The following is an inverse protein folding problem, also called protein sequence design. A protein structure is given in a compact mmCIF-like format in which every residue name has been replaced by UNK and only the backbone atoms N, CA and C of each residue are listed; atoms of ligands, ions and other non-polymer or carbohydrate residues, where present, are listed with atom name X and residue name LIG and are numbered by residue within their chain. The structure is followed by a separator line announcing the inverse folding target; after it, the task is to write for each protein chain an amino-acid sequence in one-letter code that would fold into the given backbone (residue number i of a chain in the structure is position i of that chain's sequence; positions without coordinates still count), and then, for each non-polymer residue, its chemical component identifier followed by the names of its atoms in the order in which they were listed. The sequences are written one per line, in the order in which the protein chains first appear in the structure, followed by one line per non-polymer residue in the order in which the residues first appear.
data_IF_722090279230
#
_entry.id   IF_722090279230
#
_cell.length_a   1.000
_cell.length_b   1.000
_cell.length_c   1.000
_cell.angle_alpha   90.00
_cell.angle_beta   90.00
_cell.angle_gamma   90.00
#
_symmetry.space_group_name_H-M   'P 1'
#
loop_
_entity.id
_entity.type
_entity.pdbx_description
1 polymer ?
#
# COMPACT_ATOMS: atom_id res chain seq x y z
N UNK A 1 -14.21 -5.39 -28.86
CA UNK A 1 -12.75 -4.56 -27.80
C UNK A 1 -11.33 -4.91 -27.66
N UNK A 2 -10.71 -3.65 -27.79
CA UNK A 2 -9.06 -4.09 -28.30
C UNK A 2 -8.64 -2.87 -27.46
N UNK A 3 -7.70 -3.05 -26.35
CA UNK A 3 -7.09 -2.01 -26.19
C UNK A 3 -6.23 -1.23 -27.40
N UNK A 4 -6.13 -0.16 -27.38
CA UNK A 4 -5.66 1.06 -28.61
C UNK A 4 -4.12 1.62 -27.36
N UNK A 5 -4.14 2.17 -26.36
CA UNK A 5 -3.14 3.31 -25.61
C UNK A 5 -3.48 2.86 -24.04
N UNK A 6 -1.91 2.86 -23.56
CA UNK A 6 -1.84 2.47 -22.50
C UNK A 6 -1.23 4.41 -22.46
N UNK A 7 -2.12 4.89 -20.97
CA UNK A 7 -1.54 5.89 -20.60
C UNK A 7 -1.04 6.20 -18.97
N UNK A 8 0.38 6.76 -18.70
CA UNK A 8 0.42 6.71 -17.66
C UNK A 8 1.01 8.20 -17.20
N UNK A 9 0.26 8.61 -15.90
CA UNK A 9 0.24 9.74 -15.15
C UNK A 9 1.03 10.09 -13.83
N UNK A 10 2.49 10.03 -13.74
CA UNK A 10 3.12 10.14 -12.34
C UNK A 10 2.23 10.99 -11.42
N UNK A 11 2.14 11.24 -10.23
CA UNK A 11 1.50 12.29 -9.88
C UNK A 11 2.77 12.86 -8.79
N UNK A 12 2.79 13.90 -8.25
CA UNK A 12 3.47 14.38 -6.96
C UNK A 12 3.45 15.24 -6.78
N UNK A 13 2.89 15.72 -5.47
CA UNK A 13 2.70 16.69 -4.40
C UNK A 13 3.84 17.85 -5.08
N UNK A 14 3.65 19.18 -4.86
CA UNK A 14 4.31 19.96 -5.12
C UNK A 14 5.93 20.46 -4.50
N UNK A 15 5.21 20.07 -3.04
CA UNK A 15 6.04 20.49 -1.54
C UNK A 15 6.37 19.18 -1.02
N UNK A 16 6.83 18.13 -1.74
CA UNK A 16 6.87 16.33 -1.53
C UNK A 16 8.28 16.33 -0.35
N UNK A 17 8.91 15.64 0.46
CA UNK A 17 9.82 15.53 1.56
C UNK A 17 10.32 14.25 0.95
N UNK A 18 11.36 14.03 0.31
CA UNK A 18 12.06 12.71 0.19
C UNK A 18 11.99 11.84 1.59
N UNK A 19 12.35 12.67 2.17
CA UNK A 19 13.32 12.04 4.32
C UNK A 19 11.95 11.47 4.79
N UNK A 20 10.22 11.85 4.72
CA UNK A 20 9.32 11.53 5.25
C UNK A 20 9.06 10.33 4.86
N UNK A 21 8.41 9.69 5.82
CA UNK A 21 7.48 8.41 6.02
C UNK A 21 6.47 8.87 5.87
N UNK A 22 5.86 8.72 4.35
CA UNK A 22 4.30 9.01 3.87
C UNK A 22 5.00 8.25 2.41
N UNK A 23 3.77 7.61 2.02
CA UNK A 23 3.25 6.99 1.29
C UNK A 23 2.27 8.06 0.02
N UNK A 24 1.82 8.91 0.45
CA UNK A 24 0.57 9.55 -0.06
C UNK A 24 1.09 10.72 -1.03
N UNK A 25 2.51 11.13 -1.17
CA UNK A 25 3.64 12.25 -1.63
C UNK A 25 3.25 11.79 -3.51
N UNK A 26 3.14 10.42 -3.49
CA UNK A 26 3.29 10.51 -5.16
C UNK A 26 2.64 8.79 -5.22
N UNK A 27 2.28 8.61 -6.30
CA UNK A 27 1.32 7.62 -7.04
C UNK A 27 1.63 7.59 -8.82
N UNK A 28 1.47 6.87 -9.14
CA UNK A 28 1.12 6.50 -10.86
C UNK A 28 -0.09 5.78 -11.05
N UNK A 29 -1.02 6.82 -11.71
CA UNK A 29 -2.15 6.30 -12.35
C UNK A 29 -2.09 6.00 -13.81
N UNK A 30 -2.51 4.76 -14.21
CA UNK A 30 -2.79 3.79 -15.17
C UNK A 30 -3.87 4.52 -16.24
N UNK A 31 -4.05 4.72 -17.38
CA UNK A 31 -5.19 5.06 -18.29
C UNK A 31 -5.08 3.37 -19.25
N UNK A 32 -6.01 2.53 -19.45
CA UNK A 32 -6.02 1.69 -20.56
C UNK A 32 -7.16 1.85 -21.11
N UNK A 33 -6.81 2.75 -22.31
CA UNK A 33 -7.71 2.73 -23.69
C UNK A 33 -8.26 1.80 -24.48
N UNK A 34 -9.67 1.68 -25.19
CA UNK A 34 -10.15 0.90 -26.07
C UNK A 34 -10.68 1.47 -27.29
N UNK A 35 -10.70 0.75 -28.16
CA UNK A 35 -11.60 0.69 -29.57
C UNK A 35 -12.79 0.73 -29.13
N UNK A 36 -13.69 0.71 -28.35
CA UNK A 36 -14.66 0.96 -28.48
C UNK A 36 -15.55 2.34 -27.28
N UNK A 37 -14.04 2.71 -26.76
CA UNK A 37 -14.20 4.34 -25.98
C UNK A 37 -14.54 3.76 -24.49
N UNK A 38 -14.27 2.85 -24.09
CA UNK A 38 -14.13 2.07 -22.44
C UNK A 38 -12.41 2.48 -21.99
N UNK A 39 -12.26 3.10 -21.04
CA UNK A 39 -11.05 3.19 -20.35
C UNK A 39 -10.77 2.40 -19.28
N UNK A 40 -10.09 2.09 -18.78
CA UNK A 40 -9.53 1.38 -17.44
C UNK A 40 -8.45 2.19 -16.49
N UNK A 41 -9.01 2.25 -15.29
CA UNK A 41 -7.78 2.72 -14.12
C UNK A 41 -7.87 2.24 -13.55
N UNK A 42 -6.13 1.65 -13.18
CA UNK A 42 -5.34 1.14 -12.25
C UNK A 42 -4.15 2.43 -11.36
N UNK A 43 -3.88 1.76 -10.47
CA UNK A 43 -2.60 2.69 -10.06
C UNK A 43 -1.49 1.68 -9.22
N UNK A 44 -0.61 2.31 -8.46
CA UNK A 44 0.31 0.98 -7.74
C UNK A 44 1.18 1.92 -7.18
N UNK A 45 1.42 1.85 -5.67
CA UNK A 45 1.95 2.28 -5.14
C UNK A 45 3.43 1.84 -4.98
N UNK A 46 4.19 2.25 -5.36
CA UNK A 46 5.94 2.05 -5.87
C UNK A 46 6.93 3.76 -6.34
N UNK A 47 7.85 3.20 -6.33
CA UNK A 47 8.57 4.46 -7.19
C UNK A 47 7.46 5.01 -8.75
N UNK A 48 6.91 6.10 -8.94
CA UNK A 48 6.07 5.97 -9.89
C UNK A 48 6.79 6.22 -11.64
N UNK A 49 7.69 6.72 -11.49
CA UNK A 49 8.77 7.35 -12.60
C UNK A 49 9.27 5.33 -12.67
N UNK A 50 9.89 4.90 -12.15
CA UNK A 50 10.45 3.52 -11.82
C UNK A 50 9.37 2.54 -12.73
N UNK A 51 7.89 2.55 -12.07
CA UNK A 51 6.52 1.79 -12.61
C UNK A 51 6.60 1.68 -13.65
N UNK A 52 6.31 3.63 -14.22
CA UNK A 52 6.14 3.68 -15.54
C UNK A 52 7.19 3.71 -16.91
N UNK A 53 8.68 3.56 -16.25
CA UNK A 53 9.47 2.94 -17.14
C UNK A 53 9.47 1.36 -17.36
N UNK A 54 8.75 0.87 -16.23
CA UNK A 54 8.72 -0.74 -16.57
C UNK A 54 7.30 -0.95 -17.51
N UNK A 55 6.10 -0.31 -17.31
CA UNK A 55 4.97 -0.37 -17.92
C UNK A 55 5.33 -0.11 -19.88
N UNK A 56 6.26 0.73 -20.04
CA UNK A 56 6.64 0.83 -21.09
C UNK A 56 7.64 0.42 -22.09
N UNK A 57 8.85 -0.02 -21.11
CA UNK A 57 9.90 -0.90 -21.43
C UNK A 57 9.72 -1.98 -22.64
N UNK A 58 10.62 -1.75 -23.72
CA UNK A 58 10.64 -2.59 -25.03
C UNK A 58 10.67 -3.86 -24.79
N UNK A 59 10.02 -4.85 -25.10
CA UNK A 59 10.69 -6.42 -25.08
C UNK A 59 12.13 -6.21 -25.70
N UNK A 60 12.66 -7.76 -24.82
CA UNK A 60 14.10 -7.80 -25.53
C UNK A 60 14.58 -9.08 -26.02
N UNK A 61 13.78 -10.15 -25.57
CA UNK A 61 13.69 -11.43 -25.57
C UNK A 61 12.33 -12.18 -25.23
N UNK A 62 12.41 -13.31 -25.22
CA UNK A 62 11.01 -14.32 -24.89
C UNK A 62 10.58 -14.23 -23.74
N UNK A 63 11.44 -13.75 -22.81
CA UNK A 63 10.61 -13.90 -21.15
C UNK A 63 11.34 -12.27 -20.81
N UNK A 64 11.70 -11.27 -21.42
CA UNK A 64 11.70 -9.42 -21.09
C UNK A 64 11.24 -9.31 -22.09
N UNK A 65 10.00 -9.57 -22.95
CA UNK A 65 8.83 -8.90 -23.35
C UNK A 65 8.30 -7.61 -22.73
N UNK A 66 7.99 -6.09 -23.22
CA UNK A 66 7.59 -5.32 -22.63
C UNK A 66 5.71 -5.53 -22.03
N UNK A 67 5.71 -5.25 -21.01
CA UNK A 67 4.02 -4.89 -20.42
C UNK A 67 3.09 -4.34 -21.64
N UNK A 68 3.46 -3.04 -22.08
CA UNK A 68 2.27 -2.57 -22.72
C UNK A 68 2.68 -3.14 -24.32
N UNK A 69 3.27 -3.38 -24.67
CA UNK A 69 3.67 -4.47 -26.30
C UNK A 69 2.28 -5.92 -25.97
N UNK A 70 2.72 -6.23 -25.27
CA UNK A 70 2.00 -7.57 -25.00
C UNK A 70 0.54 -7.58 -24.46
N UNK A 71 -0.14 -6.33 -24.27
CA UNK A 71 -1.11 -6.00 -24.22
C UNK A 71 -1.86 -5.07 -25.41
N UNK A 72 -1.37 -4.25 -26.37
CA UNK A 72 -1.93 -3.53 -27.12
C UNK A 72 -2.51 -4.74 -28.27
N UNK A 73 -3.95 -3.92 -28.77
CA UNK A 73 -4.85 -4.73 -29.42
C UNK A 73 -4.90 -6.05 -29.05
N UNK A 74 -5.16 -6.60 -27.26
CA UNK A 74 -5.73 -7.66 -26.66
C UNK A 74 -7.11 -6.96 -26.00
N UNK A 75 -8.03 -8.57 -25.84
CA UNK A 75 -9.09 -7.84 -25.70
C UNK A 75 -8.86 -8.05 -24.13
N UNK A 76 -9.16 -6.60 -23.59
CA UNK A 76 -9.12 -6.45 -22.50
C UNK A 76 -10.09 -6.91 -21.32
N UNK A 77 -11.42 -8.46 -22.09
CA UNK A 77 -12.40 -8.48 -21.44
C UNK A 77 -12.18 -9.85 -20.03
N UNK A 78 -10.71 -10.48 -20.50
CA UNK A 78 -10.39 -12.04 -19.72
C UNK A 78 -8.66 -10.85 -19.07
N UNK A 79 -8.96 -10.39 -17.64
CA UNK A 79 -8.50 -9.68 -17.34
C UNK A 79 -6.95 -10.90 -16.42
N UNK A 80 -7.58 -12.03 -16.45
CA UNK A 80 -6.51 -13.35 -15.81
C UNK A 80 -5.59 -13.87 -17.11
N UNK A 81 -5.78 -14.21 -17.93
CA UNK A 81 -5.28 -14.41 -19.28
C UNK A 81 -4.28 -13.05 -19.49
N UNK A 82 -4.92 -12.18 -18.95
CA UNK A 82 -3.71 -10.79 -19.70
C UNK A 82 -2.64 -10.95 -19.01
N UNK A 83 -3.03 -11.06 -17.08
CA UNK A 83 -2.05 -11.27 -15.94
C UNK A 83 -1.03 -12.59 -16.13
N UNK A 84 -1.86 -13.84 -17.17
CA UNK A 84 -0.60 -14.33 -16.98
C UNK A 84 0.08 -14.32 -17.90
N UNK A 85 0.12 -14.15 -19.48
CA UNK A 85 0.52 -13.39 -20.13
C UNK A 85 1.16 -12.51 -19.92
N UNK A 86 1.36 -11.30 -19.16
CA UNK A 86 2.27 -10.68 -18.48
C UNK A 86 3.51 -11.21 -17.62
N UNK A 87 2.95 -11.67 -16.72
CA UNK A 87 3.93 -12.08 -15.86
C UNK A 87 4.65 -13.19 -16.54
N UNK A 88 4.24 -14.05 -17.59
CA UNK A 88 5.28 -14.93 -18.38
C UNK A 88 5.94 -14.12 -19.14
N UNK A 89 5.33 -13.41 -19.64
CA UNK A 89 5.88 -12.86 -20.79
C UNK A 89 7.29 -12.09 -20.14
N UNK A 90 7.03 -11.66 -18.98
CA UNK A 90 7.96 -10.07 -18.30
C UNK A 90 9.08 -11.24 -17.42
N UNK A 91 8.67 -12.26 -17.24
CA UNK A 91 9.90 -13.36 -16.22
C UNK A 91 10.92 -12.87 -15.65
N UNK A 92 12.05 -12.71 -16.48
CA UNK A 92 13.40 -12.43 -16.38
C UNK A 92 13.30 -11.20 -15.27
N UNK A 93 12.42 -9.97 -15.70
CA UNK A 93 12.33 -8.69 -14.95
C UNK A 93 11.30 -8.58 -14.17
N UNK A 94 9.97 -8.99 -14.27
CA UNK A 94 8.84 -8.88 -13.49
C UNK A 94 8.10 -9.84 -12.67
N UNK A 95 8.97 -11.04 -12.04
CA UNK A 95 9.18 -11.63 -11.38
C UNK A 95 8.51 -11.39 -9.67
N UNK A 96 9.15 -10.42 -9.61
CA UNK A 96 9.15 -10.29 -7.90
C UNK A 96 8.97 -8.89 -8.31
N UNK A 97 8.41 -7.59 -6.80
CA UNK A 97 8.79 -6.29 -6.44
C UNK A 97 8.04 -5.75 -7.97
N UNK A 98 9.13 -4.99 -8.28
CA UNK A 98 8.43 -3.54 -9.27
C UNK A 98 7.31 -4.49 -10.38
N UNK A 99 8.60 -5.60 -10.84
CA UNK A 99 7.69 -5.27 -11.81
C UNK A 99 5.91 -6.33 -11.89
N UNK A 100 5.54 -7.45 -10.77
CA UNK A 100 4.42 -7.50 -9.80
C UNK A 100 3.52 -5.71 -9.56
N UNK A 101 4.14 -4.74 -9.45
CA UNK A 101 3.91 -3.82 -9.17
C UNK A 101 2.87 -3.44 -10.16
N UNK A 102 3.57 -3.00 -11.15
CA UNK A 102 3.43 -2.91 -12.72
C UNK A 102 2.84 -3.49 -12.98
N UNK A 103 2.12 -5.07 -13.01
CA UNK A 103 1.17 -5.90 -13.68
C UNK A 103 -0.11 -5.79 -12.96
N UNK A 104 -0.01 -5.04 -11.65
CA UNK A 104 -1.12 -5.04 -10.59
C UNK A 104 -1.75 -3.47 -11.29
N UNK A 105 -1.39 -2.48 -11.29
CA UNK A 105 -1.84 -1.30 -12.07
C UNK A 105 -2.58 -1.67 -13.50
N UNK A 106 -1.82 -2.59 -13.99
CA UNK A 106 -2.77 -3.12 -15.31
C UNK A 106 -3.47 -3.97 -14.86
N UNK A 107 -3.52 -4.85 -14.13
CA UNK A 107 -4.64 -5.63 -14.08
C UNK A 107 -5.58 -5.10 -13.66
N UNK A 108 -5.52 -3.97 -12.40
CA UNK A 108 -6.95 -2.94 -11.88
C UNK A 108 -7.31 -2.25 -12.57
N UNK A 109 -6.70 -1.92 -14.38
CA UNK A 109 -7.18 -1.28 -15.24
C UNK A 109 -8.29 -2.17 -16.22
N UNK A 110 -7.46 -3.20 -15.95
CA UNK A 110 -8.26 -4.64 -17.06
C UNK A 110 -9.32 -4.80 -16.21
N UNK A 111 -9.87 -4.68 -14.81
CA UNK A 111 -10.84 -5.36 -14.52
C UNK A 111 -11.54 -4.00 -14.17
N UNK A 112 -11.66 -3.19 -14.07
CA UNK A 112 -12.33 -1.66 -14.51
C UNK A 112 -12.95 -1.54 -15.46
N UNK A 113 -12.21 -1.95 -17.27
CA UNK A 113 -12.59 -1.78 -18.40
C UNK A 113 -13.63 -3.11 -18.20
N UNK A 114 -13.61 -4.03 -17.53
CA UNK A 114 -14.30 -5.70 -17.35
C UNK A 114 -15.77 -4.79 -17.21
N UNK A 115 -15.29 -4.62 -15.40
CA UNK A 115 -16.91 -4.20 -15.05
C UNK A 115 -17.94 -3.13 -16.05
N UNK A 116 -16.83 -2.16 -16.47
CA UNK A 116 -17.88 -0.81 -17.28
C UNK A 116 -18.65 -1.52 -18.44
N UNK A 117 -17.69 -2.59 -19.47
CA UNK A 117 -18.20 -3.46 -20.45
C UNK A 117 -19.29 -3.75 -20.55
N UNK A 118 -19.69 -4.50 -19.38
CA UNK A 118 -20.66 -5.33 -18.59
C UNK A 118 -21.66 -4.87 -18.27
N UNK A 119 -21.75 -3.40 -17.39
CA UNK A 119 -22.10 -2.78 -16.22
C UNK A 119 -22.20 -3.27 -14.98
N UNK A 120 -21.47 -3.58 -14.88
CA UNK A 120 -21.10 -5.05 -13.43
C UNK A 120 -20.05 -3.87 -12.39
N UNK A 121 -20.50 -3.81 -10.96
CA UNK A 121 -19.32 -3.71 -10.81
C UNK A 121 -18.09 -4.69 -9.94
N UNK A 122 -16.61 -4.48 -10.03
CA UNK A 122 -15.45 -5.71 -10.06
C UNK A 122 -15.34 -6.60 -9.20
N UNK A 123 -16.50 -6.29 -7.66
CA UNK A 123 -16.28 -6.86 -6.77
C UNK A 123 -17.73 -8.30 -7.20
N UNK A 124 -18.12 -8.08 -8.23
CA UNK A 124 -19.22 -8.96 -8.79
C UNK A 124 -18.58 -10.40 -9.30
N UNK A 125 -17.13 -10.33 -10.14
CA UNK A 125 -16.48 -10.95 -10.53
C UNK A 125 -15.46 -11.62 -9.42
N UNK A 126 -15.61 -11.29 -8.45
CA UNK A 126 -14.66 -11.79 -7.29
C UNK A 126 -15.87 -12.68 -6.58
N UNK A 127 -16.61 -13.16 -6.53
CA UNK A 127 -17.92 -14.08 -6.17
C UNK A 127 -19.25 -13.35 -5.77
N UNK A 128 -19.30 -11.93 -5.47
CA UNK A 128 -20.21 -11.31 -5.32
C UNK A 128 -19.70 -10.42 -3.92
N UNK A 129 -20.93 -10.01 -3.18
CA UNK A 129 -20.87 -9.33 -2.24
C UNK A 129 -21.03 -9.97 -0.84
N UNK A 130 -20.63 -10.67 0.03
CA UNK A 130 -20.67 -11.50 1.06
C UNK A 130 -21.07 -10.26 2.32
N UNK A 131 -21.03 -9.23 2.05
CA UNK A 131 -21.27 -8.33 3.25
C UNK A 131 -22.12 -7.25 2.49
N UNK A 132 -22.85 -6.77 3.43
CA UNK A 132 -23.78 -5.58 2.91
C UNK A 132 -22.32 -3.98 3.54
N UNK A 133 -21.99 -4.15 4.44
CA UNK A 133 -21.05 -3.26 3.91
C UNK A 133 -19.30 -3.36 4.89
N UNK A 134 -18.51 -2.93 4.67
CA UNK A 134 -16.71 -3.16 4.92
C UNK A 134 -16.27 -2.36 6.08
N UNK A 135 -16.17 -2.73 7.60
CA UNK A 135 -16.11 -1.70 8.86
C UNK A 135 -14.22 -1.49 8.11
N UNK A 136 -13.81 -0.08 8.09
CA UNK A 136 -12.74 0.45 8.37
C UNK A 136 -12.02 0.44 9.36
N UNK A 137 -10.66 0.57 9.54
CA UNK A 137 -9.93 0.95 10.78
C UNK A 137 -9.18 2.47 10.03
N UNK A 138 -9.03 3.12 11.30
CA UNK A 138 -8.16 4.29 10.88
C UNK A 138 -6.58 3.90 10.92
N UNK A 139 -5.81 3.97 9.88
CA UNK A 139 -4.61 4.14 10.18
C UNK A 139 -4.03 5.41 10.04
N UNK A 140 -3.30 5.90 11.38
CA UNK A 140 -2.56 7.10 12.54
C UNK A 140 -1.44 7.10 11.80
N UNK A 141 -0.93 7.98 10.84
CA UNK A 141 0.43 8.34 10.21
C UNK A 141 0.15 9.93 10.98
N UNK A 142 1.43 10.10 12.22
CA UNK A 142 1.54 10.93 12.54
C UNK A 142 2.22 12.12 11.62
N UNK A 143 2.32 13.56 12.55
CA UNK A 143 3.57 14.50 12.22
C UNK A 143 3.92 14.84 13.26
N UNK A 144 5.11 15.52 13.06
CA UNK A 144 6.48 16.05 13.78
C UNK A 144 7.40 15.79 13.21
N UNK A 145 8.87 16.36 14.05
CA UNK A 145 10.17 16.25 13.86
C UNK A 145 10.97 15.69 15.20
N UNK A 146 10.07 15.28 16.26
CA UNK A 146 10.48 15.51 17.51
C UNK A 146 10.16 14.31 18.26
N UNK A 147 10.48 13.77 19.25
CA UNK A 147 9.78 12.28 19.65
C UNK A 147 8.37 12.93 20.47
N UNK A 148 8.31 14.47 20.95
CA UNK A 148 7.67 14.66 21.70
C UNK A 148 6.21 15.11 20.60
N UNK A 149 6.67 16.07 19.42
CA UNK A 149 5.40 16.32 18.32
C UNK A 149 4.85 15.16 17.90
N UNK A 150 5.53 14.06 17.29
CA UNK A 150 5.51 12.63 17.17
C UNK A 150 4.24 12.30 17.84
N UNK A 151 4.75 12.00 19.30
CA UNK A 151 3.55 11.37 20.03
C UNK A 151 2.72 12.39 20.45
N UNK A 152 2.59 13.56 20.31
CA UNK A 152 1.60 14.51 20.90
C UNK A 152 0.81 14.24 19.47
N UNK A 153 0.80 14.62 18.05
CA UNK A 153 0.72 13.95 16.89
C UNK A 153 -0.27 13.03 16.47
N UNK A 154 0.21 11.73 17.28
CA UNK A 154 -0.20 10.59 17.08
C UNK A 154 -1.44 10.45 18.37
N UNK A 155 -1.33 10.72 19.14
CA UNK A 155 -2.05 11.08 20.35
C UNK A 155 -3.38 11.61 19.90
N UNK A 156 -3.35 12.54 18.99
CA UNK A 156 -4.74 13.59 18.90
C UNK A 156 -5.30 13.00 17.77
N UNK A 157 -4.55 12.70 16.84
CA UNK A 157 -4.89 11.94 16.03
C UNK A 157 -5.86 10.37 16.49
N UNK A 158 -5.68 9.60 17.20
CA UNK A 158 -6.34 8.55 18.36
C UNK A 158 -7.44 9.17 18.79
N UNK A 159 -7.66 10.53 19.08
CA UNK A 159 -8.58 10.96 19.91
C UNK A 159 -9.67 11.21 18.63
N UNK A 160 -9.09 11.71 17.57
CA UNK A 160 -9.82 12.55 16.65
C UNK A 160 -10.33 11.29 15.99
N UNK A 161 -9.93 9.77 15.63
CA UNK A 161 -10.57 8.86 15.17
C UNK A 161 -11.45 8.28 15.89
N UNK A 162 -11.47 8.41 17.03
CA UNK A 162 -12.45 7.99 17.69
C UNK A 162 -13.70 9.13 18.09
N UNK A 163 -13.68 10.11 17.58
CA UNK A 163 -14.76 11.20 17.58
C UNK A 163 -15.45 10.79 16.17
N UNK A 164 -14.32 10.88 15.36
CA UNK A 164 -14.89 10.43 13.67
C UNK A 164 -15.63 8.83 13.87
N UNK A 165 -16.08 8.09 15.04
CA UNK A 165 -16.53 7.39 15.27
C UNK A 165 -15.90 5.84 14.84
N UNK A 166 -14.69 5.99 14.72
CA UNK A 166 -13.85 4.41 14.00
C UNK A 166 -13.70 4.17 15.61
N UNK A 167 -14.07 2.70 15.80
CA UNK A 167 -13.81 1.54 17.05
C UNK A 167 -12.48 0.96 17.04
N UNK A 168 -12.09 1.38 15.76
CA UNK A 168 -10.18 0.53 15.09
C UNK A 168 -9.41 1.51 14.70
N UNK A 169 -8.28 1.56 15.23
CA UNK A 169 -6.96 2.46 14.69
C UNK A 169 -6.10 1.82 14.96
N UNK A 170 -4.87 1.96 13.87
CA UNK A 170 -3.40 1.54 13.41
C UNK A 170 -3.10 2.39 13.67
N UNK A 171 -1.57 2.82 14.94
CA UNK A 171 -1.14 3.56 15.78
C UNK A 171 0.35 3.47 14.62
N UNK A 172 0.36 4.20 13.67
CA UNK A 172 2.04 4.18 13.31
C UNK A 172 2.95 4.43 14.23
N UNK A 173 3.80 3.28 14.86
CA UNK A 173 4.61 3.97 15.40
C UNK A 173 6.42 3.72 15.44
N UNK A 174 6.74 4.73 14.22
CA UNK A 174 7.67 3.74 13.29
C UNK A 174 9.15 5.09 13.56
N UNK A 175 9.58 5.10 15.22
CA UNK A 175 10.16 5.93 15.67
C UNK A 175 12.00 5.38 15.55
N UNK A 176 11.88 4.54 15.20
CA UNK A 176 13.13 3.79 14.17
C UNK A 176 13.18 2.85 13.52
N UNK A 177 14.30 3.09 12.94
CA UNK A 177 14.18 1.72 12.12
C UNK A 177 15.09 2.12 10.62
N UNK A 178 14.54 1.85 9.54
CA UNK A 178 15.06 2.31 8.29
C UNK A 178 13.64 2.54 7.54
N UNK A 179 12.74 2.70 7.98
CA UNK A 179 11.21 3.37 7.76
C UNK A 179 10.49 4.09 8.89
N UNK A 180 11.38 4.86 9.39
CA UNK A 180 11.62 5.71 10.67
C UNK A 180 10.65 7.28 10.23
N UNK A 181 9.97 7.33 10.80
CA UNK A 181 9.50 8.99 10.77
C UNK A 181 10.41 10.27 10.92
N UNK A 182 10.46 10.34 9.68
CA UNK A 182 11.34 11.53 9.29
C UNK A 182 12.63 11.70 9.99
N UNK A 183 13.11 10.46 9.62
CA UNK A 183 14.70 9.77 10.52
C UNK A 183 14.68 9.76 11.98
N UNK A 184 13.80 9.63 12.84
CA UNK A 184 13.95 9.78 14.16
C UNK A 184 14.80 8.33 14.17
N UNK A 185 15.26 8.10 15.51
CA UNK A 185 16.01 6.90 15.67
C UNK A 185 15.89 7.30 17.26
N UNK A 186 14.51 7.02 17.95
CA UNK A 186 14.65 6.63 19.40
C UNK A 186 14.77 5.26 19.91
N UNK A 187 14.76 4.71 21.08
CA UNK A 187 14.62 4.14 21.66
C UNK A 187 13.63 3.05 21.80
N UNK A 188 13.82 2.02 22.19
CA UNK A 188 12.26 1.05 22.29
C UNK A 188 11.30 1.55 23.78
N UNK A 189 12.12 2.10 24.48
CA UNK A 189 11.23 2.51 25.41
C UNK A 189 10.14 3.93 25.14
N UNK A 190 10.75 4.92 23.83
CA UNK A 190 9.74 5.45 23.45
C UNK A 190 8.70 4.99 22.64
N UNK A 191 8.50 3.49 22.21
CA UNK A 191 7.63 2.80 21.71
C UNK A 191 6.58 2.51 22.81
N UNK A 192 7.01 2.09 23.90
CA UNK A 192 5.93 1.67 24.70
C UNK A 192 5.11 3.02 25.63
N UNK A 193 6.04 4.10 25.37
CA UNK A 193 5.23 5.26 26.03
C UNK A 193 4.17 6.04 25.35
N UNK A 194 4.67 5.97 23.65
CA UNK A 194 4.06 6.34 22.45
C UNK A 194 2.26 4.94 22.61
N UNK A 195 2.49 4.09 22.79
CA UNK A 195 0.89 2.54 22.60
C UNK A 195 0.97 3.32 24.03
N UNK A 196 0.96 3.14 25.39
CA UNK A 196 0.58 3.54 26.16
C UNK A 196 -0.28 4.65 26.60
N UNK A 197 0.81 6.15 25.87
CA UNK A 197 -0.42 7.16 26.15
C UNK A 197 -1.56 6.98 25.09
N UNK A 198 -1.46 6.67 23.47
CA UNK A 198 -2.41 6.20 23.06
C UNK A 198 -3.54 5.49 23.37
N UNK A 199 -2.85 4.54 24.16
CA UNK A 199 -4.11 3.88 25.26
C UNK A 199 -5.07 4.04 25.71
N UNK A 200 -4.47 5.19 26.82
CA UNK A 200 -4.86 6.13 27.95
C UNK A 200 -5.70 7.24 27.31
N UNK A 201 -5.44 6.93 25.68
CA UNK A 201 -5.99 8.54 25.44
C UNK A 201 -7.73 7.81 24.49
N UNK A 202 -7.34 6.40 24.30
CA UNK A 202 -8.67 5.87 23.56
C UNK A 202 -8.99 5.19 24.29
N UNK A 203 -8.78 4.39 25.37
CA UNK A 203 -9.42 3.90 26.26
C UNK A 203 -9.69 2.05 26.02
N UNK A 204 -10.06 1.61 27.14
CA UNK A 204 -9.88 -0.03 26.68
C UNK A 204 -10.74 -0.55 25.09
N UNK A 205 -11.71 0.11 25.13
CA UNK A 205 -12.38 -0.59 24.21
C UNK A 205 -12.37 -0.61 22.97
N UNK A 206 -11.63 0.43 22.46
CA UNK A 206 -10.92 1.00 21.44
C UNK A 206 -10.09 -0.38 20.84
N UNK A 207 -10.01 -0.17 20.03
CA UNK A 207 -9.04 -1.50 19.39
C UNK A 207 -7.92 -1.31 18.51
N UNK A 208 -6.98 -1.43 19.44
CA UNK A 208 -5.59 -0.71 18.98
C UNK A 208 -4.91 -1.79 18.25
N UNK A 209 -3.91 -1.55 16.78
CA UNK A 209 -3.04 -2.23 16.16
C UNK A 209 -1.99 -1.06 16.29
N UNK A 210 -1.10 -2.17 16.17
CA UNK A 210 0.45 -0.92 15.80
C UNK A 210 1.09 -1.64 14.56
N UNK A 211 1.87 -0.18 13.92
CA UNK A 211 2.67 -0.42 13.51
C UNK A 211 4.38 0.05 13.62
N UNK A 212 5.36 -1.06 13.52
CA UNK A 212 6.60 -0.22 13.43
C UNK A 212 7.72 -0.38 12.59
N UNK A 213 7.04 -0.58 11.29
CA UNK A 213 7.60 0.02 10.05
C UNK A 213 9.23 -0.54 10.31
N UNK A 214 9.43 -2.33 10.29
CA UNK A 214 10.66 -2.96 10.36
C UNK A 214 11.79 -2.58 11.51
N UNK A 215 10.91 -1.75 12.60
CA UNK A 215 11.98 -1.19 14.07
C UNK A 215 13.10 -2.48 13.85
N UNK A 216 12.90 -3.69 14.42
CA UNK A 216 13.81 -4.61 14.89
C UNK A 216 14.53 -5.33 13.76
N UNK A 217 16.12 -5.78 14.14
CA UNK A 217 16.73 -6.46 13.34
C UNK A 217 16.40 -7.77 13.24
N UNK A 218 16.00 -8.41 14.11
CA UNK A 218 15.51 -9.65 14.74
C UNK A 218 14.75 -10.11 15.88
N UNK A 219 13.92 -11.39 16.04
CA UNK A 219 12.88 -11.83 16.73
C UNK A 219 13.44 -11.36 18.05
N UNK A 220 14.42 -11.47 18.43
CA UNK A 220 15.19 -11.18 20.17
C UNK A 220 14.56 -10.21 20.30
N UNK A 221 15.20 -9.70 19.45
CA UNK A 221 15.16 -7.60 19.71
C UNK A 221 13.56 -7.31 20.24
N UNK A 222 12.72 -7.28 18.67
CA UNK A 222 11.40 -7.33 18.59
C UNK A 222 10.83 -7.75 20.05
N UNK A 223 11.07 -9.61 20.04
CA UNK A 223 10.22 -9.84 21.52
C UNK A 223 10.22 -9.06 22.89
N UNK A 224 11.80 -8.66 22.73
CA UNK A 224 11.72 -7.79 24.35
C UNK A 224 10.74 -6.78 24.42
N UNK A 225 10.27 -5.91 23.10
CA UNK A 225 9.38 -5.05 23.84
C UNK A 225 8.04 -5.35 23.45
N UNK A 226 7.44 -6.45 22.74
CA UNK A 226 6.41 -7.00 22.67
C UNK A 226 5.65 -7.47 23.68
N UNK A 227 6.52 -8.04 24.62
CA UNK A 227 6.42 -8.52 25.80
C UNK A 227 6.01 -7.13 26.85
N UNK A 228 6.50 -6.12 26.76
CA UNK A 228 6.42 -4.71 27.72
C UNK A 228 4.85 -4.11 26.73
N UNK A 229 4.20 -4.53 25.73
CA UNK A 229 3.21 -4.39 25.07
C UNK A 229 2.37 -4.93 25.70
N UNK A 230 2.40 -6.13 25.92
CA UNK A 230 1.41 -7.41 26.23
C UNK A 230 -0.08 -6.36 27.15
N UNK A 231 0.33 -5.52 28.03
CA UNK A 231 -0.76 -5.19 29.03
C UNK A 231 -1.30 -3.96 28.03
N UNK A 232 -1.27 -3.52 26.58
CA UNK A 232 -1.82 -2.55 26.52
C UNK A 232 -3.50 -3.40 25.30
N UNK A 233 -3.47 -4.63 25.08
CA UNK A 233 -4.22 -5.40 24.79
C UNK A 233 -4.67 -4.82 23.45
N UNK A 234 -3.27 -4.98 22.72
CA UNK A 234 -3.18 -4.62 20.83
C UNK A 234 -3.46 -6.09 20.09
N UNK A 235 -4.40 -5.86 19.01
CA UNK A 235 -4.86 -6.63 18.47
C UNK A 235 -3.89 -7.17 17.44
N UNK A 236 -2.72 -7.11 17.12
CA UNK A 236 -1.58 -6.83 16.18
C UNK A 236 -0.72 -5.88 16.07
N UNK A 237 0.75 -6.47 16.06
CA UNK A 237 1.58 -5.56 15.41
C UNK A 237 2.05 -6.10 14.32
N UNK A 238 2.00 -4.79 13.70
CA UNK A 238 2.86 -4.88 11.81
C UNK A 238 4.27 -4.82 11.88
N UNK A 239 4.66 -5.32 11.05
CA UNK A 239 6.13 -5.56 10.08
C UNK A 239 7.15 -5.27 11.41
N UNK A 240 7.24 -6.15 12.27
CA UNK A 240 7.75 -6.21 13.07
C UNK A 240 9.72 -6.41 12.88
N UNK A 241 9.62 -7.03 11.79
CA UNK A 241 11.09 -7.84 11.44
C UNK A 241 10.60 -7.55 10.07
N UNK A 242 11.60 -7.81 9.06
CA UNK A 242 12.35 -7.65 7.57
C UNK A 242 11.45 -8.74 7.16
N UNK A 243 10.84 -8.68 5.67
CA UNK A 243 9.75 -9.32 4.87
C UNK A 243 10.58 -10.65 4.40
N UNK A 244 11.93 -10.37 3.97
CA UNK A 244 12.83 -11.70 4.18
C UNK A 244 13.43 -12.76 5.11
N UNK A 245 12.96 -12.23 6.85
CA UNK A 245 13.78 -12.98 7.60
C UNK A 245 12.16 -13.91 8.01
N UNK A 246 11.81 -15.05 7.74
CA UNK A 246 10.36 -15.75 7.99
C UNK A 246 10.55 -16.59 8.99
#
# INVERSE_FOLDING_TARGET
MKITQIETHVLLVPDYDPEACSSAQDDIVVVVHTDEGITGIGEVDTNPWVAQAMIHARGTHVLGLGLEEMLIGEDPRNPEALWEKMYRGSFMTGRRGLGICAIGALDMALWDIRGKALGLPCWHFLGGASKKHITAYASLLPTGRTASQYRESLVAKAKEAKRLGFRVGKMEVCVKGPYSHNGLQEDDELIVEIVAACREAVGPEFVMMVDVCYCWSNAKEALRVLEKLEFYDLFFIETPLQLDDL
#
